data_IF_968776836180
#
_entry.id   IF_968776836180
#
_cell.length_a   1.000
_cell.length_b   1.000
_cell.length_c   1.000
_cell.angle_alpha   90.00
_cell.angle_beta   90.00
_cell.angle_gamma   90.00
#
_symmetry.space_group_name_H-M   'P 1'
#
loop_
_entity.id
_entity.type
_entity.pdbx_description
1 polymer ?
#
# COMPACT_ATOMS: atom_id res chain seq x y z
N UNK A 1 31.43 -55.26 24.34
CA UNK A 1 30.23 -55.01 24.60
C UNK A 1 29.09 -54.84 25.81
N UNK A 2 30.02 -53.58 25.82
CA UNK A 2 29.35 -53.01 27.57
C UNK A 2 29.78 -51.62 27.45
N UNK A 3 29.70 -50.77 26.43
CA UNK A 3 29.78 -49.41 26.86
C UNK A 3 28.63 -48.81 25.98
N UNK A 4 27.04 -49.75 25.35
CA UNK A 4 26.38 -48.90 25.20
C UNK A 4 25.17 -49.15 26.14
N UNK A 5 25.48 -50.04 27.07
CA UNK A 5 24.18 -50.05 28.43
C UNK A 5 24.68 -48.48 29.00
N UNK A 6 25.61 -48.26 29.57
CA UNK A 6 25.73 -46.67 30.09
C UNK A 6 24.96 -45.59 29.37
N UNK A 7 25.04 -45.71 28.37
CA UNK A 7 23.98 -44.47 27.56
C UNK A 7 22.31 -44.06 27.57
N UNK A 8 22.23 -45.29 27.37
CA UNK A 8 20.15 -45.50 28.10
C UNK A 8 20.16 -44.85 29.23
N UNK A 9 20.48 -44.85 30.45
CA UNK A 9 20.59 -44.88 31.86
C UNK A 9 20.29 -43.14 32.35
N UNK A 10 21.51 -42.56 31.52
CA UNK A 10 20.96 -41.07 31.83
C UNK A 10 20.03 -40.07 31.08
N UNK A 11 19.72 -40.73 29.79
CA UNK A 11 18.91 -39.64 28.95
C UNK A 11 16.99 -40.07 29.69
N UNK A 12 17.04 -40.98 30.86
CA UNK A 12 15.70 -41.22 30.96
C UNK A 12 15.69 -40.29 32.82
N UNK A 13 16.54 -39.27 33.11
CA UNK A 13 16.56 -38.61 33.92
C UNK A 13 16.11 -37.23 33.91
N UNK A 14 16.31 -36.95 32.53
CA UNK A 14 16.37 -35.48 32.02
C UNK A 14 14.66 -35.17 31.79
N UNK A 15 13.87 -36.36 31.23
CA UNK A 15 12.22 -36.32 31.04
C UNK A 15 11.57 -35.70 32.46
N UNK A 16 12.09 -36.31 33.69
CA UNK A 16 11.31 -36.65 34.45
C UNK A 16 11.56 -35.30 35.73
N UNK A 17 12.63 -34.71 34.86
CA UNK A 17 12.30 -32.70 35.66
C UNK A 17 11.65 -31.94 35.11
N UNK A 18 11.42 -32.22 34.05
CA UNK A 18 11.12 -30.71 33.13
C UNK A 18 9.46 -30.64 33.33
N UNK A 19 8.94 -31.87 33.92
CA UNK A 19 7.03 -32.14 33.99
C UNK A 19 6.85 -31.91 35.55
N UNK A 20 7.73 -31.45 35.86
CA UNK A 20 7.68 -30.77 37.62
C UNK A 20 7.66 -29.18 38.07
N UNK A 21 8.29 -28.42 36.91
CA UNK A 21 8.22 -27.24 36.79
C UNK A 21 7.09 -26.33 36.37
N UNK A 22 6.18 -27.07 35.24
CA UNK A 22 5.24 -26.35 34.60
C UNK A 22 4.12 -26.43 35.53
N UNK A 23 4.02 -26.95 36.57
CA UNK A 23 2.35 -27.17 37.77
C UNK A 23 2.83 -25.87 39.11
N UNK A 24 3.85 -24.93 38.92
CA UNK A 24 3.67 -24.41 40.59
C UNK A 24 4.05 -22.89 39.43
N UNK A 25 2.92 -22.39 38.30
CA UNK A 25 2.98 -20.97 38.01
C UNK A 25 1.70 -20.24 37.52
N UNK A 26 0.60 -21.25 38.44
CA UNK A 26 -0.64 -20.88 38.52
C UNK A 26 -1.13 -20.72 39.46
N UNK A 27 -1.30 -20.07 40.30
CA UNK A 27 -1.66 -19.33 41.81
C UNK A 27 -1.52 -18.47 41.78
N UNK A 28 -2.59 -17.27 41.69
CA UNK A 28 -2.67 -15.99 41.51
C UNK A 28 -2.28 -15.22 40.16
N UNK A 29 -3.45 -15.80 39.75
CA UNK A 29 -4.80 -14.74 39.07
C UNK A 29 -6.09 -14.58 39.83
N UNK A 30 -6.33 -13.78 40.17
CA UNK A 30 -7.22 -13.45 40.95
C UNK A 30 -8.52 -14.06 40.79
N UNK A 31 -9.62 -14.88 41.22
CA UNK A 31 -11.22 -15.01 40.95
C UNK A 31 -11.08 -13.92 40.20
N UNK A 32 -11.50 -13.84 38.70
CA UNK A 32 -12.07 -13.22 37.88
C UNK A 32 -13.60 -13.46 37.65
N UNK A 33 -14.47 -13.41 38.77
CA UNK A 33 -16.26 -14.19 39.10
C UNK A 33 -16.50 -14.22 37.76
N UNK A 34 -17.20 -15.25 37.32
CA UNK A 34 -17.34 -15.90 36.04
C UNK A 34 -18.55 -14.45 35.37
N UNK A 35 -19.38 -13.86 36.69
CA UNK A 35 -20.05 -12.65 36.22
C UNK A 35 -19.21 -11.75 35.99
N UNK A 36 -18.38 -11.03 35.77
CA UNK A 36 -17.21 -10.17 35.32
C UNK A 36 -16.94 -10.62 33.46
N UNK A 37 -16.76 -12.10 33.72
CA UNK A 37 -15.96 -12.62 32.58
C UNK A 37 -17.45 -12.63 31.43
N UNK A 38 -18.49 -12.88 31.73
CA UNK A 38 -19.91 -12.55 31.10
C UNK A 38 -20.53 -11.22 31.17
N UNK A 39 -19.77 -10.42 31.98
CA UNK A 39 -20.63 -8.94 32.00
C UNK A 39 -19.27 -8.09 30.89
N UNK A 40 -18.05 -8.28 30.84
CA UNK A 40 -17.27 -7.93 30.20
C UNK A 40 -17.68 -8.65 28.44
N UNK A 41 -17.99 -10.03 28.35
CA UNK A 41 -18.30 -10.34 26.87
C UNK A 41 -19.49 -9.92 26.55
N UNK A 42 -20.41 -9.59 27.00
CA UNK A 42 -21.79 -8.93 27.14
C UNK A 42 -21.20 -7.13 26.70
N UNK A 43 -20.84 -6.90 27.38
CA UNK A 43 -20.71 -5.27 27.02
C UNK A 43 -19.70 -5.00 25.80
N UNK A 44 -18.90 -6.05 25.27
CA UNK A 44 -17.97 -6.10 24.36
C UNK A 44 -18.51 -6.55 23.05
N UNK A 45 -19.37 -7.54 23.04
CA UNK A 45 -20.65 -7.72 21.92
C UNK A 45 -21.55 -6.39 22.13
N UNK A 46 -22.22 -5.87 22.80
CA UNK A 46 -22.82 -4.52 22.51
C UNK A 46 -22.21 -3.44 22.16
N UNK A 47 -20.79 -2.94 22.58
CA UNK A 47 -20.15 -2.03 21.83
C UNK A 47 -19.96 -2.25 21.11
N UNK A 48 -19.59 -3.28 20.14
CA UNK A 48 -18.35 -3.46 18.90
C UNK A 48 -19.52 -3.63 17.84
N UNK A 49 -20.66 -3.34 17.68
CA UNK A 49 -21.56 -3.30 16.48
C UNK A 49 -20.65 -2.20 15.57
N UNK A 50 -20.38 -2.27 14.49
CA UNK A 50 -20.26 -1.81 13.42
C UNK A 50 -20.83 -0.58 13.61
N UNK A 51 -20.82 0.73 13.86
CA UNK A 51 -21.66 1.60 13.16
C UNK A 51 -21.61 1.61 11.86
N UNK A 52 -22.46 0.50 11.27
CA UNK A 52 -22.81 0.28 10.00
C UNK A 52 -23.43 1.97 8.95
N UNK A 53 -22.36 2.45 8.60
CA UNK A 53 -22.87 3.81 8.14
C UNK A 53 -24.37 3.93 7.91
N UNK A 54 -25.01 4.50 8.40
CA UNK A 54 -25.96 4.84 8.72
C UNK A 54 -26.69 4.93 6.94
N UNK A 55 -27.31 4.19 5.98
CA UNK A 55 -28.15 4.46 4.93
C UNK A 55 -29.25 5.24 4.89
N UNK A 56 -28.85 6.60 4.24
CA UNK A 56 -30.53 7.21 4.75
C UNK A 56 -31.01 7.15 3.56
N UNK A 57 -32.38 6.62 3.77
CA UNK A 57 -33.58 6.70 2.72
C UNK A 57 -34.12 7.87 2.03
N UNK A 58 -33.93 8.51 0.99
CA UNK A 58 -34.67 9.93 0.54
C UNK A 58 -35.71 9.12 -0.96
N UNK A 59 -36.76 10.00 -0.67
CA UNK A 59 -37.91 9.54 -1.63
C UNK A 59 -38.34 10.63 -2.47
N UNK A 60 -38.40 10.76 -3.72
CA UNK A 60 -38.49 11.86 -4.77
C UNK A 60 -39.48 11.73 -5.70
N UNK A 61 -40.33 12.52 -5.98
CA UNK A 61 -41.14 12.71 -7.28
C UNK A 61 -40.43 12.66 -8.33
N UNK A 62 -41.05 11.75 -9.82
CA UNK A 62 -40.20 11.96 -10.77
C UNK A 62 -40.50 13.24 -11.36
N UNK A 63 -39.13 13.42 -12.06
CA UNK A 63 -39.26 15.22 -12.47
C UNK A 63 -39.02 16.17 -11.88
N UNK A 64 -38.95 15.74 -10.26
CA UNK A 64 -39.01 16.75 -9.43
C UNK A 64 -37.42 17.23 -9.20
N UNK A 65 -37.11 18.47 -8.40
CA UNK A 65 -35.77 18.78 -7.79
C UNK A 65 -35.47 18.07 -6.84
N UNK A 66 -34.66 17.22 -6.23
CA UNK A 66 -34.06 16.87 -4.80
C UNK A 66 -32.71 17.14 -4.42
N UNK A 67 -32.56 17.22 -3.46
CA UNK A 67 -30.93 17.75 -2.58
C UNK A 67 -31.20 16.63 -1.50
N UNK A 68 -29.97 16.12 -1.91
CA UNK A 68 -29.38 15.23 -1.09
C UNK A 68 -27.86 15.95 -0.19
N UNK A 69 -28.61 15.88 1.31
CA UNK A 69 -28.32 16.67 2.48
C UNK A 69 -26.84 15.76 2.79
N UNK A 70 -25.67 16.63 2.74
CA UNK A 70 -24.78 16.62 3.51
C UNK A 70 -23.66 17.86 4.19
N UNK A 71 -24.02 17.61 5.87
CA UNK A 71 -23.95 18.79 6.50
C UNK A 71 -22.34 18.44 7.00
N UNK A 72 -21.48 18.61 6.39
CA UNK A 72 -19.71 18.66 6.95
C UNK A 72 -18.86 19.72 6.58
N UNK A 73 -18.50 20.17 7.11
CA UNK A 73 -16.81 21.30 7.31
C UNK A 73 -15.79 20.21 6.34
N UNK A 74 -15.59 20.44 4.77
CA UNK A 74 -14.47 20.23 4.54
C UNK A 74 -13.66 20.88 3.64
N UNK A 75 -12.44 20.67 4.90
CA UNK A 75 -10.98 21.85 4.48
C UNK A 75 -10.17 21.12 3.12
N UNK A 76 -11.18 20.67 1.62
CA UNK A 76 -10.43 20.29 0.74
C UNK A 76 -11.77 20.14 -0.41
N UNK A 77 -10.85 19.17 -1.38
CA UNK A 77 -12.37 18.68 -2.18
C UNK A 77 -13.53 17.80 -1.86
N UNK A 78 -14.62 18.37 -1.80
CA UNK A 78 -15.52 17.45 -2.13
C UNK A 78 -16.40 16.79 -2.98
N UNK A 79 -16.54 15.88 -3.41
CA UNK A 79 -16.78 14.72 -4.38
C UNK A 79 -18.32 14.34 -4.02
N UNK A 80 -19.31 13.83 -5.03
CA UNK A 80 -20.14 13.18 -4.73
C UNK A 80 -19.96 12.17 -6.15
N UNK A 81 -20.34 10.81 -5.53
CA UNK A 81 -19.74 9.41 -6.49
C UNK A 81 -20.88 8.55 -5.80
N UNK A 82 -21.16 7.68 -6.62
CA UNK A 82 -21.96 6.30 -6.43
C UNK A 82 -21.05 5.34 -5.65
N UNK A 83 -21.87 5.16 -4.75
CA UNK A 83 -21.37 3.83 -3.66
C UNK A 83 -21.00 2.62 -4.27
N UNK A 84 -21.78 2.44 -5.18
CA UNK A 84 -20.93 1.06 -6.07
C UNK A 84 -19.99 1.63 -6.87
N UNK A 85 -19.63 2.82 -7.48
CA UNK A 85 -18.65 3.21 -8.77
C UNK A 85 -18.13 4.32 -8.02
N UNK A 86 -17.08 4.40 -7.34
CA UNK A 86 -16.67 5.62 -6.73
C UNK A 86 -15.64 6.08 -7.89
N UNK A 87 -15.45 5.64 -9.26
CA UNK A 87 -14.60 6.40 -10.13
C UNK A 87 -15.29 7.44 -10.66
N UNK A 88 -16.95 7.71 -10.85
CA UNK A 88 -17.79 8.74 -11.30
C UNK A 88 -17.58 9.63 -10.41
N UNK A 89 -17.61 10.99 -10.74
CA UNK A 89 -17.49 12.14 -10.15
C UNK A 89 -18.88 12.94 -10.74
N UNK A 90 -19.86 13.02 -10.38
CA UNK A 90 -21.78 13.92 -10.42
C UNK A 90 -20.94 15.50 -10.52
N UNK A 91 -20.76 15.73 -9.39
CA UNK A 91 -20.18 16.92 -9.04
C UNK A 91 -18.85 16.99 -7.62
N UNK A 92 -18.26 18.49 -8.08
CA UNK A 92 -17.17 18.52 -7.22
C UNK A 92 -16.95 20.14 -6.71
N UNK A 93 -16.91 20.12 -5.37
CA UNK A 93 -16.21 22.09 -5.03
C UNK A 93 -15.29 21.66 -4.31
N UNK A 94 -14.21 22.97 -4.49
CA UNK A 94 -13.31 23.43 -3.75
C UNK A 94 -13.36 24.57 -3.05
N UNK A 95 -12.42 25.21 -2.86
CA UNK A 95 -12.76 26.46 -1.85
C UNK A 95 -12.46 27.68 -3.26
N UNK A 96 -12.30 27.34 -4.42
CA UNK A 96 -12.38 27.92 -5.31
C UNK A 96 -13.58 28.04 -6.21
N UNK A 97 -14.11 26.93 -6.92
CA UNK A 97 -15.31 26.89 -7.55
C UNK A 97 -15.55 25.35 -7.40
N UNK A 98 -17.15 25.19 -8.01
CA UNK A 98 -17.69 24.42 -7.99
C UNK A 98 -18.06 23.91 -9.54
N UNK A 99 -17.88 22.38 -9.66
CA UNK A 99 -18.12 22.19 -11.24
C UNK A 99 -19.18 21.07 -11.44
N UNK A 100 -20.07 20.81 -12.05
CA UNK A 100 -21.20 19.63 -12.44
C UNK A 100 -20.59 19.25 -13.91
N UNK A 101 -19.56 17.96 -13.25
CA UNK A 101 -19.43 16.85 -14.14
C UNK A 101 -20.16 16.25 -14.98
N UNK A 102 -21.37 15.81 -14.68
CA UNK A 102 -22.76 15.41 -15.09
C UNK A 102 -23.82 16.17 -15.07
N UNK A 103 -24.29 16.69 -16.08
CA UNK A 103 -25.51 17.34 -16.90
C UNK A 103 -26.38 16.67 -15.53
N UNK A 104 -27.30 17.56 -15.32
CA UNK A 104 -28.70 17.36 -14.06
C UNK A 104 -28.39 17.39 -12.47
N UNK A 105 -26.95 17.35 -12.50
CA UNK A 105 -26.04 17.53 -10.69
C UNK A 105 -25.60 18.77 -10.57
N UNK A 106 -25.59 19.21 -9.79
CA UNK A 106 -25.60 20.84 -9.14
C UNK A 106 -24.71 20.57 -7.68
N UNK A 107 -23.89 21.60 -6.99
CA UNK A 107 -23.27 22.06 -6.06
C UNK A 107 -23.49 23.31 -6.06
N UNK A 108 -23.67 24.29 -4.77
CA UNK A 108 -23.80 25.44 -4.78
C UNK A 108 -22.26 25.83 -3.98
N UNK A 109 -21.36 26.67 -4.60
CA UNK A 109 -20.05 27.12 -3.93
C UNK A 109 -20.49 27.93 -2.61
N UNK A 110 -21.57 28.66 -2.79
CA UNK A 110 -21.74 29.53 -1.46
C UNK A 110 -22.28 28.37 -0.41
N UNK A 111 -22.93 27.52 -0.63
CA UNK A 111 -22.80 26.54 0.43
C UNK A 111 -22.03 25.80 0.33
N UNK A 112 -20.78 25.45 -0.15
CA UNK A 112 -20.03 24.58 0.09
C UNK A 112 -18.95 25.74 1.19
N UNK A 113 -18.78 26.87 0.84
CA UNK A 113 -17.87 27.75 1.85
C UNK A 113 -18.67 27.79 3.19
N UNK A 114 -20.04 27.59 3.42
CA UNK A 114 -20.65 27.51 4.67
C UNK A 114 -20.82 25.93 5.27
N UNK A 115 -20.35 24.48 4.82
CA UNK A 115 -20.22 23.71 5.12
C UNK A 115 -21.22 22.84 4.74
N UNK A 116 -21.94 23.47 4.07
CA UNK A 116 -23.37 22.32 3.11
C UNK A 116 -22.64 22.09 1.97
N UNK A 117 -22.15 20.66 2.14
CA UNK A 117 -21.92 19.83 0.67
C UNK A 117 -22.74 19.12 -0.16
N UNK A 118 -24.14 19.41 0.10
CA UNK A 118 -25.33 19.13 -0.26
C UNK A 118 -25.71 19.06 -2.26
N UNK A 119 -25.69 18.18 -2.57
CA UNK A 119 -26.23 17.56 -3.99
C UNK A 119 -27.36 18.35 -4.38
N UNK A 120 -27.81 19.06 -5.45
CA UNK A 120 -28.84 19.45 -6.24
C UNK A 120 -29.20 18.20 -7.02
N UNK A 121 -30.01 17.22 -7.52
CA UNK A 121 -30.70 16.74 -8.61
C UNK A 121 -31.52 17.75 -9.00
N UNK A 122 -31.59 18.70 -10.17
CA UNK A 122 -31.82 19.09 -10.98
C UNK A 122 -33.20 19.01 -11.83
N UNK A 123 -33.65 17.46 -12.00
CA UNK A 123 -34.89 16.77 -12.36
C UNK A 123 -34.65 14.88 -12.07
N UNK A 124 -35.05 14.94 -11.04
CA UNK A 124 -35.28 13.36 -10.83
C UNK A 124 -35.77 12.58 -11.88
N UNK A 125 -35.15 11.64 -12.37
CA UNK A 125 -35.33 10.89 -13.20
C UNK A 125 -35.44 8.96 -12.61
N UNK A 126 -35.96 8.12 -13.06
CA UNK A 126 -35.67 6.40 -12.87
C UNK A 126 -34.47 5.88 -13.27
N UNK A 127 -33.62 6.61 -14.07
CA UNK A 127 -32.47 6.57 -13.70
C UNK A 127 -31.60 6.88 -12.98
N UNK A 128 -31.88 8.07 -12.33
CA UNK A 128 -30.97 8.44 -11.35
C UNK A 128 -31.29 7.48 -9.77
N UNK A 129 -31.89 6.49 -9.73
CA UNK A 129 -32.06 5.53 -8.37
C UNK A 129 -30.73 5.00 -7.88
N UNK A 130 -29.84 5.12 -7.28
CA UNK A 130 -29.23 5.27 -6.72
C UNK A 130 -28.56 5.05 -5.20
N UNK A 131 -27.73 4.85 -4.93
CA UNK A 131 -27.23 5.04 -3.65
C UNK A 131 -25.68 5.55 -3.95
N UNK A 132 -25.69 7.47 -3.16
CA UNK A 132 -25.05 8.44 -3.23
C UNK A 132 -24.13 8.46 -2.11
N UNK A 133 -22.93 9.05 -2.33
CA UNK A 133 -21.52 9.43 -1.44
C UNK A 133 -21.36 10.55 -1.69
N UNK A 134 -21.57 11.37 -0.55
CA UNK A 134 -20.81 12.49 -0.14
C UNK A 134 -19.12 12.22 0.47
N UNK A 135 -18.42 12.67 -0.65
CA UNK A 135 -16.97 12.36 -0.14
C UNK A 135 -15.94 13.81 0.13
N UNK A 136 -15.22 13.61 0.83
CA UNK A 136 -13.92 14.50 1.56
C UNK A 136 -13.10 13.90 1.62
N UNK A 137 -11.84 14.42 0.38
CA UNK A 137 -10.47 14.14 1.26
C UNK A 137 -10.58 12.21 1.22
N UNK A 138 -10.97 12.16 0.52
CA UNK A 138 -11.06 10.57 0.95
C UNK A 138 -11.98 9.87 1.79
N UNK A 139 -12.57 10.79 2.85
CA UNK A 139 -13.28 10.10 3.74
C UNK A 139 -15.04 10.03 3.25
N UNK A 140 -15.61 9.52 3.54
CA UNK A 140 -16.83 9.04 3.46
C UNK A 140 -18.01 9.68 4.33
N UNK A 141 -18.53 10.83 3.90
CA UNK A 141 -19.33 11.75 5.33
C UNK A 141 -20.40 10.98 5.15
N UNK A 142 -21.65 10.62 4.27
CA UNK A 142 -22.78 10.42 4.76
C UNK A 142 -23.09 9.19 3.20
N UNK A 143 -24.02 8.61 3.37
CA UNK A 143 -24.26 7.63 2.17
C UNK A 143 -26.08 7.69 1.96
N UNK A 144 -26.30 8.50 0.79
CA UNK A 144 -27.92 8.40 0.83
C UNK A 144 -28.23 7.25 -0.29
N UNK A 145 -29.48 6.74 -0.19
CA UNK A 145 -30.41 6.03 -1.25
C UNK A 145 -31.61 6.77 -1.66
N UNK A 146 -31.26 7.06 -2.77
CA UNK A 146 -32.64 8.02 -3.49
C UNK A 146 -33.52 6.69 -4.26
N UNK A 147 -34.69 7.21 -3.88
CA UNK A 147 -35.54 6.40 -4.57
C UNK A 147 -36.61 7.38 -5.31
N UNK A 148 -37.26 6.99 -6.29
CA UNK A 148 -37.76 7.80 -6.89
C UNK A 148 -39.59 7.30 -7.06
N UNK A 149 -40.57 7.52 -6.44
CA UNK A 149 -41.88 7.16 -6.39
C UNK A 149 -42.02 6.55 -8.14
N UNK A 150 -42.94 5.51 -7.94
CA UNK A 150 -43.65 4.98 -9.05
C UNK A 150 -44.57 5.87 -9.57
N UNK A 151 -44.88 5.91 -10.38
CA UNK A 151 -46.18 6.33 -10.77
C UNK A 151 -47.02 5.23 -11.92
N UNK A 152 -47.78 4.79 -10.51
CA UNK A 152 -48.67 3.42 -11.56
C UNK A 152 -50.18 4.71 -12.15
N UNK A 153 -49.64 4.44 -13.89
CA UNK A 153 -50.99 4.98 -14.35
C UNK A 153 -52.00 3.64 -14.53
N UNK A 154 -52.64 3.91 -13.78
CA UNK A 154 -54.05 3.26 -13.66
C UNK A 154 -54.19 3.46 -15.19
N UNK A 155 -53.66 2.84 -16.43
CA UNK A 155 -54.79 2.34 -17.79
C UNK A 155 -55.80 1.56 -17.06
N UNK A 156 -56.75 2.30 -17.27
CA UNK A 156 -58.32 1.80 -17.37
C UNK A 156 -58.51 0.92 -18.70
N UNK A 157 -57.89 -0.09 -18.65
CA UNK A 157 -58.42 -1.03 -19.55
C UNK A 157 -59.96 -0.87 -19.50
N UNK A 158 -60.73 0.04 -20.23
CA UNK A 158 -61.88 0.08 -20.72
C UNK A 158 -62.56 -1.34 -21.22
N UNK A 159 -63.27 -2.01 -20.27
CA UNK A 159 -63.68 -3.63 -21.08
C UNK A 159 -64.68 -2.54 -21.91
N UNK A 160 -64.48 -3.88 -23.55
CA UNK A 160 -65.67 -2.97 -24.13
C UNK A 160 -67.22 -3.52 -24.10
N UNK A 161 -68.17 -3.09 -23.99
CA UNK A 161 -69.57 -2.97 -23.84
C UNK A 161 -69.78 -3.88 -24.76
N UNK A 162 -71.00 -4.24 -24.59
CA UNK A 162 -72.27 -4.61 -25.31
C UNK A 162 -72.42 -6.36 -25.09
N UNK A 163 -73.77 -6.53 -24.80
CA UNK A 163 -75.56 -6.61 -25.03
C UNK A 163 -76.16 -6.90 -23.91
N UNK A 164 -77.03 -6.19 -23.86
CA UNK A 164 -78.44 -6.76 -22.94
C UNK A 164 -79.67 -6.00 -24.33
N UNK A 165 -80.22 -6.42 -24.49
CA UNK A 165 -81.92 -6.22 -24.67
C UNK A 165 -82.73 -7.39 -24.70
N UNK A 166 -84.11 -7.80 -23.50
CA UNK A 166 -85.07 -8.64 -23.72
C UNK A 166 -85.92 -8.52 -22.65
N UNK A 167 -86.64 -7.16 -23.16
CA UNK A 167 -87.90 -6.78 -22.41
C UNK A 167 -89.37 -7.74 -23.23
N UNK A 168 -90.11 -9.00 -22.75
CA UNK A 168 -91.36 -8.97 -22.96
C UNK A 168 -92.36 -9.02 -22.01
N UNK A 169 -94.04 -8.49 -22.95
CA UNK A 169 -94.97 -8.04 -21.97
C UNK A 169 -96.10 -9.34 -22.07
N UNK A 170 -97.02 -9.49 -21.51
CA UNK A 170 -98.53 -9.65 -21.88
C UNK A 170 -99.25 -10.86 -21.25
N UNK A 171 -100.21 -11.38 -20.09
CA UNK A 171 -101.19 -11.51 -20.12
C UNK A 171 -101.72 -12.77 -20.57
N UNK A 172 -102.59 -13.48 -19.47
CA UNK A 172 -104.12 -13.52 -19.64
C UNK A 172 -104.30 -14.90 -18.41
N UNK A 173 -105.66 -14.38 -18.23
CA UNK A 173 -106.38 -14.97 -17.28
C UNK A 173 -107.52 -16.37 -17.65
N UNK A 174 -107.18 -17.18 -17.18
CA UNK A 174 -108.91 -17.87 -17.71
C UNK A 174 -108.92 -19.13 -16.46
N UNK A 175 -110.36 -19.15 -16.51
CA UNK A 175 -110.94 -19.89 -15.14
C UNK A 175 -110.86 -21.25 -14.84
N UNK A 176 -109.63 -21.90 -13.60
CA UNK A 176 -110.10 -22.90 -13.50
C UNK A 176 -111.01 -23.71 -12.91
N UNK A 177 -111.57 -24.70 -13.51
CA UNK A 177 -112.16 -25.93 -13.45
C UNK A 177 -112.09 -26.60 -11.76
N UNK A 178 -112.60 -26.74 -11.01
CA UNK A 178 -112.52 -27.48 -10.03
C UNK A 178 -111.66 -28.73 -10.25
N UNK A 179 -111.72 -29.39 -11.24
CA UNK A 179 -110.95 -30.94 -11.57
C UNK A 179 -109.27 -30.44 -12.23
N UNK A 180 -108.76 -29.73 -12.67
CA UNK A 180 -107.67 -29.13 -12.70
C UNK A 180 -106.23 -29.03 -11.42
N UNK A 181 -106.91 -28.78 -10.29
CA UNK A 181 -106.13 -28.33 -9.40
C UNK A 181 -105.52 -29.86 -8.83
N UNK A 182 -106.08 -30.82 -8.94
CA UNK A 182 -105.17 -32.18 -8.65
C UNK A 182 -103.92 -32.48 -9.73
N UNK A 183 -104.20 -31.92 -10.70
CA UNK A 183 -103.21 -32.13 -11.88
C UNK A 183 -102.20 -31.38 -11.56
N UNK A 184 -102.33 -29.71 -10.90
CA UNK A 184 -101.57 -28.87 -10.91
C UNK A 184 -100.70 -29.38 -9.68
N UNK A 185 -101.51 -29.81 -9.20
CA UNK A 185 -100.57 -29.91 -7.44
C UNK A 185 -99.65 -31.80 -8.12
N UNK A 186 -100.00 -32.51 -8.53
CA UNK A 186 -98.86 -33.71 -9.09
C UNK A 186 -98.08 -33.16 -10.19
N UNK A 187 -98.18 -31.71 -11.05
CA UNK A 187 -97.29 -31.32 -12.06
C UNK A 187 -96.20 -30.34 -11.21
N UNK A 188 -96.66 -29.95 -10.07
CA UNK A 188 -95.84 -29.13 -9.35
C UNK A 188 -94.89 -30.06 -7.97
N UNK A 189 -95.44 -31.38 -7.82
CA UNK A 189 -94.73 -32.37 -7.23
C UNK A 189 -94.00 -32.83 -7.62
N UNK A 190 -94.08 -32.79 -9.37
CA UNK A 190 -92.96 -33.62 -10.13
C UNK A 190 -91.82 -32.66 -10.17
N UNK A 191 -91.98 -31.02 -10.84
CA UNK A 191 -91.42 -30.09 -10.70
C UNK A 191 -90.50 -30.14 -9.42
N UNK A 192 -90.88 -30.03 -8.33
CA UNK A 192 -90.43 -30.02 -7.26
C UNK A 192 -89.06 -31.08 -7.32
N UNK A 193 -89.81 -32.19 -7.07
CA UNK A 193 -88.55 -33.60 -7.56
C UNK A 193 -87.19 -32.92 -8.36
N UNK A 194 -87.83 -32.62 -9.81
CA UNK A 194 -86.82 -32.53 -10.38
C UNK A 194 -86.25 -31.58 -10.40
N UNK A 195 -86.61 -30.31 -9.60
CA UNK A 195 -85.50 -29.04 -8.93
C UNK A 195 -84.65 -29.75 -8.31
N UNK A 196 -85.17 -30.74 -7.05
CA UNK A 196 -84.49 -31.29 -6.11
C UNK A 196 -83.20 -32.29 -6.52
N UNK A 197 -83.94 -32.76 -7.47
CA UNK A 197 -82.65 -34.05 -8.12
C UNK A 197 -81.42 -32.81 -8.38
N UNK A 198 -82.14 -32.26 -9.60
CA UNK A 198 -81.01 -31.02 -9.87
C UNK A 198 -79.57 -30.63 -9.27
N UNK A 199 -80.76 -29.84 -8.13
CA UNK A 199 -79.64 -29.13 -7.10
C UNK A 199 -78.82 -30.10 -6.76
N UNK A 200 -79.32 -31.44 -5.91
CA UNK A 200 -78.26 -32.31 -5.68
C UNK A 200 -77.25 -32.77 -6.64
N UNK A 201 -77.44 -32.85 -8.13
CA UNK A 201 -76.98 -32.85 -8.93
C UNK A 201 -75.35 -31.94 -9.08
N UNK A 202 -76.17 -30.32 -9.04
CA UNK A 202 -75.10 -29.81 -9.01
C UNK A 202 -73.96 -29.53 -7.52
N UNK A 203 -74.51 -29.76 -6.12
CA UNK A 203 -74.17 -29.81 -4.89
C UNK A 203 -72.95 -30.97 -5.62
N UNK A 204 -73.11 -31.80 -5.46
CA UNK A 204 -72.32 -33.06 -6.35
C UNK A 204 -71.25 -32.67 -7.15
N UNK A 205 -71.30 -32.10 -8.47
CA UNK A 205 -70.45 -31.25 -9.00
C UNK A 205 -69.04 -30.12 -8.20
N UNK A 206 -70.21 -29.56 -7.83
CA UNK A 206 -69.67 -28.34 -6.88
C UNK A 206 -68.64 -28.89 -6.05
N UNK A 207 -69.23 -29.96 -5.17
CA UNK A 207 -68.09 -30.82 -4.29
C UNK A 207 -66.69 -31.34 -5.03
N UNK A 208 -67.16 -32.09 -5.85
CA UNK A 208 -65.86 -32.65 -6.56
C UNK A 208 -65.26 -31.86 -7.29
N UNK A 209 -65.12 -30.41 -7.96
CA UNK A 209 -64.67 -29.22 -7.96
C UNK A 209 -63.83 -28.87 -6.86
N UNK A 210 -64.65 -28.87 -5.76
CA UNK A 210 -63.94 -28.14 -4.78
C UNK A 210 -62.68 -29.42 -4.08
N UNK A 211 -62.67 -30.59 -4.55
CA UNK A 211 -62.04 -31.50 -3.59
C UNK A 211 -61.10 -31.58 -4.92
N UNK A 212 -61.00 -31.72 -6.19
CA UNK A 212 -59.82 -31.06 -6.94
C UNK A 212 -58.71 -30.17 -6.80
N UNK A 213 -59.57 -28.70 -6.49
CA UNK A 213 -58.51 -27.82 -6.46
C UNK A 213 -58.04 -27.83 -4.67
N UNK A 214 -58.58 -28.27 -3.75
CA UNK A 214 -57.87 -28.93 -2.54
C UNK A 214 -56.96 -29.74 -2.60
N UNK A 215 -56.86 -31.24 -3.47
CA UNK A 215 -55.70 -31.81 -3.86
C UNK A 215 -55.15 -30.74 -4.73
N UNK A 216 -55.30 -29.89 -5.93
CA UNK A 216 -54.24 -29.02 -6.63
C UNK A 216 -53.50 -27.96 -5.79
N UNK A 217 -53.80 -27.68 -4.78
CA UNK A 217 -53.47 -26.88 -3.52
C UNK A 217 -52.08 -27.62 -2.56
N UNK A 218 -52.82 -28.38 -2.05
CA UNK A 218 -51.81 -29.33 -1.31
C UNK A 218 -50.56 -29.74 -2.15
N UNK A 219 -51.11 -30.23 -4.05
CA UNK A 219 -49.79 -30.77 -4.67
C UNK A 219 -48.69 -29.54 -4.56
N UNK A 220 -49.01 -28.28 -4.69
CA UNK A 220 -48.85 -26.92 -4.84
C UNK A 220 -47.76 -26.70 -3.97
N UNK A 221 -48.29 -26.61 -2.47
CA UNK A 221 -47.58 -26.16 -0.98
C UNK A 221 -46.60 -27.77 -1.02
N UNK A 222 -46.83 -28.91 -1.89
CA UNK A 222 -45.28 -29.80 -0.95
C UNK A 222 -44.15 -29.78 -2.62
N UNK A 223 -44.77 -29.38 -3.53
CA UNK A 223 -43.89 -28.51 -4.52
C UNK A 223 -42.82 -27.08 -4.09
N UNK A 224 -43.64 -26.56 -3.35
CA UNK A 224 -43.46 -25.38 -2.19
C UNK A 224 -42.37 -25.64 -1.61
N UNK A 225 -42.20 -26.67 -0.52
CA UNK A 225 -41.64 -27.24 0.57
C UNK A 225 -40.42 -28.24 -0.16
N UNK A 226 -40.57 -28.28 -1.17
CA UNK A 226 -40.01 -29.32 -1.80
C UNK A 226 -38.53 -28.31 -2.25
N UNK A 227 -38.57 -27.05 -2.96
CA UNK A 227 -37.87 -25.99 -3.50
C UNK A 227 -37.51 -25.66 -1.62
N UNK A 228 -37.47 -25.25 -1.29
CA UNK A 228 -37.06 -25.09 0.09
C UNK A 228 -36.56 -25.47 0.60
N UNK A 229 -36.14 -26.70 1.07
CA UNK A 229 -35.56 -28.08 1.42
C UNK A 229 -34.18 -28.04 0.39
N UNK A 230 -34.43 -27.89 -0.78
CA UNK A 230 -33.20 -27.53 -1.91
C UNK A 230 -32.20 -25.74 -1.62
N UNK A 231 -32.96 -25.28 -1.19
CA UNK A 231 -32.71 -23.92 -0.93
C UNK A 231 -32.12 -24.09 0.53
N UNK A 232 -32.30 -24.73 1.20
CA UNK A 232 -31.95 -25.21 2.79
C UNK A 232 -30.60 -25.54 2.60
N UNK A 233 -30.69 -26.62 1.70
CA UNK A 233 -28.89 -27.63 1.27
C UNK A 233 -28.06 -26.42 0.53
N UNK A 234 -28.39 -25.44 0.18
CA UNK A 234 -27.53 -25.15 -1.00
C UNK A 234 -26.95 -23.51 -0.07
N UNK A 235 -27.55 -23.32 1.55
CA UNK A 235 -27.35 -22.38 2.07
C UNK A 235 -26.47 -23.24 3.57
N UNK A 236 -26.52 -24.10 3.64
CA UNK A 236 -25.40 -25.11 4.59
C UNK A 236 -24.39 -25.47 3.35
N UNK A 237 -23.68 -25.77 2.29
CA UNK A 237 -22.88 -26.04 1.55
C UNK A 237 -22.43 -24.44 1.86
N UNK A 238 -22.89 -23.31 1.18
CA UNK A 238 -22.24 -21.80 1.17
C UNK A 238 -21.96 -21.58 3.04
N UNK A 239 -22.62 -22.12 3.76
CA UNK A 239 -21.71 -22.13 4.99
C UNK A 239 -20.87 -22.92 5.44
N UNK A 240 -20.33 -23.97 4.88
CA UNK A 240 -19.44 -24.71 5.13
C UNK A 240 -18.06 -23.69 4.30
N UNK A 241 -18.42 -23.07 3.16
CA UNK A 241 -17.66 -22.82 2.16
C UNK A 241 -16.74 -21.28 3.23
N UNK A 242 -17.97 -20.61 3.18
CA UNK A 242 -17.40 -19.50 3.99
C UNK A 242 -16.60 -19.76 5.64
N UNK A 243 -17.24 -20.76 6.21
CA UNK A 243 -16.08 -21.30 6.88
C UNK A 243 -14.70 -21.79 6.79
N UNK A 244 -14.44 -22.00 5.58
CA UNK A 244 -13.55 -22.30 5.21
C UNK A 244 -12.31 -21.28 4.79
N UNK A 245 -13.20 -20.61 3.87
CA UNK A 245 -12.37 -18.85 3.83
C UNK A 245 -12.08 -18.28 4.68
N UNK A 246 -13.05 -17.97 6.05
CA UNK A 246 -12.73 -17.52 7.30
C UNK A 246 -11.55 -17.97 8.07
N UNK A 247 -11.07 -19.97 8.08
CA UNK A 247 -9.78 -20.13 8.75
C UNK A 247 -8.59 -19.75 7.61
N UNK A 248 -8.58 -19.66 6.14
CA UNK A 248 -7.62 -18.97 5.36
C UNK A 248 -7.28 -17.70 5.88
N UNK A 249 -8.41 -16.95 6.11
CA UNK A 249 -8.01 -15.30 6.63
C UNK A 249 -7.54 -15.24 7.61
N UNK A 250 -7.78 -16.20 8.76
CA UNK A 250 -6.75 -16.13 10.21
C UNK A 250 -5.51 -16.59 9.65
N UNK A 251 -5.36 -17.60 8.92
CA UNK A 251 -3.81 -18.03 9.02
C UNK A 251 -2.92 -16.84 8.10
N UNK A 252 -3.55 -15.89 7.07
CA UNK A 252 -2.95 -14.76 6.24
C UNK A 252 -2.52 -13.58 7.49
N UNK A 253 -3.42 -14.01 8.14
CA UNK A 253 -3.68 -12.20 9.36
C UNK A 253 -2.25 -12.92 10.49
N UNK A 254 -2.56 -13.97 10.18
CA UNK A 254 -0.91 -14.81 11.37
C UNK A 254 0.24 -14.34 10.50
N UNK A 255 0.75 -15.12 9.57
CA UNK A 255 2.04 -14.85 8.57
C UNK A 255 2.27 -12.90 8.56
N UNK A 256 0.93 -12.49 8.08
CA UNK A 256 1.15 -10.56 8.08
C UNK A 256 1.87 -10.23 9.60
N UNK A 257 1.43 -10.29 10.53
CA UNK A 257 1.72 -10.26 11.89
C UNK A 257 3.25 -10.68 12.40
N UNK A 258 3.57 -11.95 11.70
CA UNK A 258 4.79 -12.53 12.12
C UNK A 258 5.85 -11.46 10.72
N UNK A 259 5.04 -11.12 9.70
CA UNK A 259 6.37 -10.12 8.57
C UNK A 259 6.69 -9.08 8.89
N UNK A 260 5.31 -8.29 9.41
CA UNK A 260 5.62 -6.92 10.62
C UNK A 260 6.51 -7.21 11.40
N UNK A 261 6.15 -8.11 12.23
CA UNK A 261 7.27 -8.20 13.62
C UNK A 261 8.57 -8.72 13.31
N UNK A 262 9.11 -9.10 12.18
CA UNK A 262 10.25 -9.30 11.70
C UNK A 262 10.80 -7.81 10.97
N UNK A 263 9.87 -7.31 10.06
CA UNK A 263 10.13 -5.94 9.75
C UNK A 263 10.56 -5.00 11.19
N UNK A 264 9.98 -4.99 11.75
CA UNK A 264 9.66 -4.02 13.10
C UNK A 264 11.40 -4.22 13.91
N UNK A 265 11.73 -5.67 13.89
CA UNK A 265 13.02 -6.05 14.60
C UNK A 265 14.11 -5.63 13.48
N UNK A 266 14.31 -4.92 12.61
CA UNK A 266 15.05 -4.45 11.48
C UNK A 266 15.04 -3.04 11.73
N UNK A 267 14.15 -2.92 11.56
CA UNK A 267 14.22 -0.87 11.94
C UNK A 267 14.57 -0.87 13.33
N UNK A 268 14.10 -0.93 14.08
CA UNK A 268 15.13 -1.58 16.16
C UNK A 268 16.64 -1.79 15.82
N UNK A 269 17.08 -2.49 14.71
CA UNK A 269 18.68 -2.84 14.30
C UNK A 269 18.74 -1.44 13.59
N UNK A 270 17.94 -0.65 13.11
CA UNK A 270 18.01 0.86 12.13
C UNK A 270 18.71 1.91 12.83
N UNK A 271 17.87 1.74 14.46
CA UNK A 271 17.74 2.49 15.52
C UNK A 271 19.26 2.47 16.27
N UNK A 272 19.89 1.94 15.94
CA UNK A 272 21.25 2.31 16.71
C UNK A 272 22.09 2.56 15.61
N UNK A 273 21.89 2.79 14.44
CA UNK A 273 23.00 3.10 13.61
C UNK A 273 23.50 4.63 14.01
N UNK A 274 23.06 5.66 13.92
CA UNK A 274 22.75 6.90 14.74
C UNK A 274 24.19 6.96 15.34
N UNK A 275 24.10 6.12 16.90
CA UNK A 275 24.83 6.13 17.20
C UNK A 275 26.54 5.55 17.40
N UNK A 276 26.14 4.64 16.41
CA UNK A 276 27.88 4.02 15.73
C UNK A 276 28.21 5.24 14.75
N UNK A 277 27.58 5.69 14.01
CA UNK A 277 27.79 6.29 13.32
C UNK A 277 28.49 7.78 13.90
N UNK A 278 27.62 7.85 14.62
CA UNK A 278 28.06 9.58 15.62
C UNK A 278 29.59 9.33 16.45
N UNK A 279 29.82 8.05 16.66
CA UNK A 279 31.10 7.77 17.15
C UNK A 279 32.43 7.60 16.29
N UNK A 280 31.68 7.19 15.23
CA UNK A 280 33.12 7.44 13.88
C UNK A 280 33.60 8.50 13.43
N UNK A 281 32.34 9.34 13.33
CA UNK A 281 32.41 10.55 12.68
C UNK A 281 33.36 11.60 14.00
N UNK A 282 32.93 11.66 14.91
CA UNK A 282 34.06 12.04 16.40
C UNK A 282 35.53 11.62 15.94
N UNK A 283 35.76 10.39 15.79
CA UNK A 283 36.90 9.70 15.35
C UNK A 283 38.03 10.46 14.14
N UNK A 284 36.78 10.57 12.83
CA UNK A 284 37.35 11.25 12.02
C UNK A 284 37.76 12.71 12.24
N UNK A 285 37.00 13.36 12.38
CA UNK A 285 37.55 14.80 13.19
C UNK A 285 38.72 15.34 14.00
N UNK A 286 38.93 14.29 14.66
CA UNK A 286 40.08 14.11 15.61
C UNK A 286 41.00 13.76 14.60
N UNK A 287 41.01 12.87 13.62
CA UNK A 287 42.23 12.62 12.51
C UNK A 287 42.22 13.86 12.02
N UNK A 288 41.76 14.65 11.47
CA UNK A 288 41.64 15.90 10.33
C UNK A 288 42.24 16.86 11.05
N UNK A 289 42.55 16.73 12.50
CA UNK A 289 42.92 18.01 13.27
C UNK A 289 44.25 17.52 13.80
N UNK A 290 44.88 16.40 13.61
CA UNK A 290 45.96 15.64 13.65
C UNK A 290 47.01 15.88 12.54
N UNK A 291 46.02 15.98 11.36
CA UNK A 291 46.61 16.17 10.22
C UNK A 291 47.27 17.28 9.52
N UNK A 292 45.74 18.32 10.09
CA UNK A 292 46.35 20.05 9.89
C UNK A 292 47.75 20.22 10.82
N UNK A 293 47.53 20.09 11.74
CA UNK A 293 48.96 20.18 12.94
C UNK A 293 50.23 19.73 12.48
N UNK A 294 50.03 18.61 11.60
CA UNK A 294 51.33 17.76 11.07
C UNK A 294 51.74 18.98 9.38
N UNK A 295 50.46 18.65 8.56
CA UNK A 295 50.96 20.35 8.00
C UNK A 295 51.38 21.68 8.61
N UNK A 296 50.74 21.84 9.66
CA UNK A 296 51.51 23.22 10.06
C UNK A 296 52.79 22.78 10.24
N UNK A 297 53.20 22.18 11.30
CA UNK A 297 54.91 21.56 11.76
C UNK A 297 55.77 21.23 10.91
N UNK A 298 55.38 20.62 9.68
CA UNK A 298 56.09 20.65 8.03
C UNK A 298 56.62 22.27 7.48
N UNK A 299 55.59 23.25 7.12
CA UNK A 299 55.70 24.17 6.98
C UNK A 299 57.03 25.07 7.62
N UNK A 300 56.60 25.10 9.02
CA UNK A 300 57.03 25.82 9.77
C UNK A 300 58.89 25.01 9.66
N UNK A 301 58.85 24.32 9.85
CA UNK A 301 60.58 23.54 9.41
C UNK A 301 60.80 23.75 8.52
N UNK A 302 60.23 23.92 7.22
CA UNK A 302 60.67 24.06 6.10
C UNK A 302 60.72 25.88 5.53
N UNK A 303 60.44 26.60 6.59
CA UNK A 303 59.76 28.10 6.71
C UNK A 303 61.29 28.91 5.68
N UNK A 304 62.34 28.23 6.23
CA UNK A 304 63.57 29.21 6.72
C UNK A 304 64.72 28.56 5.45
N UNK A 305 64.19 27.49 4.70
CA UNK A 305 65.55 26.61 3.70
C UNK A 305 64.56 27.49 2.20
N UNK A 306 65.34 27.94 1.85
CA UNK A 306 65.42 28.56 0.55
C UNK A 306 65.04 27.28 0.00
N UNK A 307 65.64 26.69 -0.58
CA UNK A 307 66.02 25.45 -1.35
C UNK A 307 64.37 25.14 -1.69
N UNK A 308 63.51 24.51 -0.36
CA UNK A 308 62.71 23.73 -0.77
C UNK A 308 61.05 24.17 -0.13
N UNK A 309 61.50 25.44 0.52
CA UNK A 309 60.44 26.39 0.55
C UNK A 309 58.85 26.06 -0.08
N UNK A 310 59.56 26.33 -1.70
CA UNK A 310 58.48 26.66 -2.57
C UNK A 310 57.51 25.13 -2.89
N UNK A 311 58.51 23.57 -2.45
CA UNK A 311 57.95 22.15 -3.09
C UNK A 311 56.87 22.58 -2.04
N UNK A 312 57.75 22.56 -0.67
CA UNK A 312 56.99 22.17 0.68
C UNK A 312 55.44 23.29 0.87
N UNK A 313 55.57 24.80 0.49
CA UNK A 313 54.52 25.47 0.54
C UNK A 313 53.29 25.15 -0.58
N UNK A 314 53.66 24.51 -1.94
CA UNK A 314 52.78 24.27 -3.21
C UNK A 314 52.45 22.81 -2.34
N UNK A 315 53.00 21.75 -1.69
CA UNK A 315 52.30 20.37 -0.80
C UNK A 315 51.68 20.83 0.44
N UNK A 316 51.98 21.33 0.79
CA UNK A 316 50.88 22.13 2.07
C UNK A 316 49.90 23.06 1.74
N UNK A 317 49.89 23.75 0.97
CA UNK A 317 48.61 24.28 0.17
C UNK A 317 47.70 23.14 -0.41
N UNK A 318 48.03 22.17 -1.40
CA UNK A 318 47.36 20.80 -2.28
C UNK A 318 46.39 20.69 -0.49
N UNK A 319 47.07 19.97 0.24
CA UNK A 319 46.66 19.23 1.22
C UNK A 319 46.02 19.77 1.93
N UNK A 320 46.08 21.20 2.51
CA UNK A 320 44.86 21.74 2.72
C UNK A 320 43.75 22.06 1.85
N UNK A 321 43.88 22.27 1.27
CA UNK A 321 43.00 22.20 0.03
C UNK A 321 41.90 20.90 -0.05
N UNK A 322 42.55 19.45 0.28
CA UNK A 322 42.11 18.39 0.12
C UNK A 322 41.65 18.40 1.60
N UNK A 323 41.73 18.77 2.72
CA UNK A 323 41.33 18.67 4.19
C UNK A 323 39.84 19.61 4.24
N UNK A 324 39.75 20.50 3.24
CA UNK A 324 38.44 21.41 3.44
C UNK A 324 37.79 20.80 2.62
N UNK A 325 38.15 20.34 1.59
CA UNK A 325 36.64 19.08 0.93
C UNK A 325 36.21 18.39 1.82
N UNK A 326 37.22 17.74 2.70
CA UNK A 326 37.14 16.53 3.70
C UNK A 326 36.19 17.40 4.90
N UNK A 327 36.40 18.87 5.37
CA UNK A 327 35.73 19.11 6.17
C UNK A 327 34.24 19.69 5.40
N UNK A 328 34.21 20.24 4.38
CA UNK A 328 32.91 20.94 3.79
C UNK A 328 32.01 19.52 3.44
N UNK A 329 32.35 18.26 3.07
CA UNK A 329 31.59 17.03 3.14
C UNK A 329 31.54 16.61 4.55
N UNK A 330 32.33 16.44 5.47
CA UNK A 330 31.67 15.93 6.84
C UNK A 330 30.42 17.05 7.55
N UNK A 331 31.21 18.19 7.27
CA UNK A 331 29.57 19.62 7.70
C UNK A 331 28.50 19.19 7.07
N UNK A 332 28.21 18.45 5.93
CA UNK A 332 27.04 18.61 5.11
C UNK A 332 26.33 16.86 5.35
N UNK A 333 27.00 15.81 5.86
CA UNK A 333 26.59 14.47 6.49
C UNK A 333 26.07 15.29 8.15
N UNK A 334 26.66 16.07 8.78
CA UNK A 334 26.74 15.98 9.86
C UNK A 334 25.02 17.14 10.10
N UNK A 335 24.79 18.05 9.25
CA UNK A 335 23.75 19.13 8.56
C UNK A 335 22.87 17.85 8.65
N UNK A 336 22.69 16.79 8.13
CA UNK A 336 21.57 16.10 8.02
C UNK A 336 20.34 16.37 6.78
N UNK A 337 21.43 17.04 5.89
CA UNK A 337 19.79 17.15 4.76
C UNK A 337 19.97 15.77 4.49
N UNK A 338 17.97 15.91 4.49
CA UNK A 338 17.03 14.14 4.68
C UNK A 338 17.37 13.21 3.21
N UNK A 339 18.45 13.88 1.99
CA UNK A 339 18.55 12.80 1.08
C UNK A 339 20.04 12.40 1.18
N UNK A 340 20.35 11.19 1.91
CA UNK A 340 21.66 10.58 1.41
C UNK A 340 21.78 9.33 1.19
N UNK A 341 22.31 9.08 -0.17
CA UNK A 341 21.96 7.66 -0.72
C UNK A 341 23.49 7.29 -0.03
N UNK A 342 23.64 6.00 0.19
CA UNK A 342 24.63 5.18 1.03
C UNK A 342 26.32 5.69 0.05
N UNK A 343 26.05 5.88 -0.89
CA UNK A 343 27.08 5.88 -2.12
C UNK A 343 27.91 7.14 -2.01
N UNK A 344 27.32 8.39 -1.31
CA UNK A 344 28.24 8.95 -1.32
C UNK A 344 29.05 9.28 0.46
N UNK A 345 27.97 8.64 1.26
CA UNK A 345 29.78 8.17 2.29
C UNK A 345 30.55 7.09 2.00
N UNK A 346 30.21 6.22 1.20
CA UNK A 346 31.48 5.72 0.46
C UNK A 346 32.39 6.17 0.24
N UNK A 347 32.19 7.31 -0.97
CA UNK A 347 32.83 8.02 -1.63
C UNK A 347 33.58 8.96 -0.42
N UNK A 348 33.50 9.43 0.17
CA UNK A 348 33.84 10.46 1.40
C UNK A 348 35.22 9.24 2.11
N UNK A 349 34.43 8.10 2.78
CA UNK A 349 35.38 7.12 3.18
C UNK A 349 36.59 7.17 2.39
N UNK A 350 36.19 6.78 1.15
CA UNK A 350 37.40 6.42 0.02
C UNK A 350 38.42 7.46 -0.04
N UNK A 351 38.24 8.68 -0.42
CA UNK A 351 39.10 9.95 -0.32
C UNK A 351 39.84 10.06 0.59
N UNK A 352 39.32 9.74 2.01
CA UNK A 352 39.90 10.09 3.03
C UNK A 352 41.40 8.91 3.39
N UNK A 353 40.68 7.94 3.33
CA UNK A 353 41.70 6.71 2.94
C UNK A 353 43.11 6.88 2.58
N UNK A 354 42.93 7.92 1.01
CA UNK A 354 43.92 8.16 0.15
C UNK A 354 44.68 9.27 0.82
N UNK A 355 44.04 10.70 1.25
CA UNK A 355 45.33 10.99 2.32
C UNK A 355 45.57 10.97 3.13
N UNK A 356 45.21 9.86 4.17
CA UNK A 356 45.55 9.29 4.95
C UNK A 356 47.08 8.38 4.66
N UNK A 357 46.86 7.79 3.87
CA UNK A 357 47.78 6.72 3.10
C UNK A 357 48.74 7.53 2.48
N UNK A 358 48.94 8.71 1.90
CA UNK A 358 49.85 9.94 1.36
C UNK A 358 50.34 10.13 2.79
N UNK A 359 50.25 11.11 3.96
CA UNK A 359 50.15 11.36 4.98
C UNK A 359 51.45 10.28 5.54
N UNK A 360 51.18 9.32 5.63
CA UNK A 360 51.52 7.93 6.23
C UNK A 360 52.94 8.01 5.64
N UNK A 361 53.07 7.59 4.21
CA UNK A 361 53.74 7.22 3.50
C UNK A 361 55.21 8.26 3.43
N UNK A 362 54.33 10.00 3.48
CA UNK A 362 55.42 11.05 3.69
C UNK A 362 56.03 10.69 4.88
N UNK A 363 55.45 10.90 6.27
CA UNK A 363 56.05 10.66 7.49
C UNK A 363 57.14 9.33 7.42
N UNK A 364 56.91 8.01 6.45
CA UNK A 364 57.87 6.88 6.39
C UNK A 364 58.73 7.93 5.65
N UNK A 365 58.67 8.02 4.96
CA UNK A 365 59.84 8.96 4.12
C UNK A 365 60.24 9.87 4.21
N UNK A 366 60.13 10.43 5.14
CA UNK A 366 60.80 11.46 6.13
C UNK A 366 61.02 10.89 7.07
N UNK A 367 61.02 9.91 7.37
CA UNK A 367 61.54 9.22 8.65
C UNK A 367 62.91 8.36 8.49
N UNK A 368 63.11 7.74 7.13
CA UNK A 368 63.88 6.94 6.75
C UNK A 368 65.53 8.14 6.16
N UNK A 369 66.49 8.12 6.21
CA UNK A 369 67.40 8.82 6.27
C UNK A 369 68.22 8.05 5.60
N UNK A 370 67.56 7.26 4.42
CA UNK A 370 68.49 6.04 3.29
C UNK A 370 67.99 6.05 2.40
N UNK A 371 68.60 6.60 1.10
CA UNK A 371 67.45 6.09 -0.32
C UNK A 371 67.30 4.57 -0.53
N UNK A 372 66.06 4.06 -1.20
CA UNK A 372 66.12 4.10 -2.63
C UNK A 372 64.81 5.18 -3.20
N UNK A 373 65.69 5.77 -4.46
CA UNK A 373 64.69 6.65 -5.31
C UNK A 373 63.33 6.82 -5.32
N UNK A 374 62.79 7.92 -4.89
CA UNK A 374 61.78 8.43 -5.38
C UNK A 374 61.05 8.02 -6.32
N UNK A 375 61.23 7.51 -7.85
CA UNK A 375 61.01 6.88 -8.44
C UNK A 375 60.54 5.91 -8.44
N UNK A 376 60.52 5.19 -7.65
CA UNK A 376 60.63 3.45 -7.35
C UNK A 376 58.68 3.75 -6.47
N UNK A 377 59.02 4.60 -5.17
CA UNK A 377 57.70 4.79 -4.90
C UNK A 377 56.29 5.29 -5.60
N UNK A 378 57.32 6.15 -6.31
CA UNK A 378 56.22 7.31 -7.21
C UNK A 378 55.94 5.94 -8.40
N UNK A 379 56.50 5.03 -9.00
CA UNK A 379 56.08 4.34 -9.84
C UNK A 379 55.20 3.14 -9.19
N UNK A 380 55.33 2.92 -8.10
CA UNK A 380 54.42 1.98 -7.49
C UNK A 380 53.44 2.66 -7.15
N UNK A 381 52.58 3.83 -6.56
CA UNK A 381 52.11 4.43 -6.17
C UNK A 381 51.05 4.37 -7.25
N UNK A 382 51.84 4.83 -8.55
CA UNK A 382 51.15 5.20 -9.79
C UNK A 382 50.60 3.68 -10.09
N UNK A 383 51.10 2.25 -10.53
CA UNK A 383 50.47 0.91 -11.13
C UNK A 383 49.52 0.91 -10.08
N UNK A 384 49.39 1.39 -8.43
CA UNK A 384 48.28 0.96 -7.71
C UNK A 384 46.82 2.26 -8.20
N UNK A 385 47.09 3.70 -8.91
CA UNK A 385 46.42 4.28 -8.97
C UNK A 385 45.54 3.68 -9.99
N UNK A 386 46.36 3.12 -11.25
CA UNK A 386 45.87 2.64 -12.76
C UNK A 386 44.98 1.60 -12.57
N UNK A 387 45.83 0.14 -11.41
CA UNK A 387 44.94 -0.69 -11.15
C UNK A 387 43.44 -0.64 -10.49
N UNK A 388 43.36 0.65 -10.13
CA UNK A 388 42.42 0.67 -9.05
C UNK A 388 41.02 1.67 -10.08
N UNK A 389 41.82 2.20 -11.05
CA UNK A 389 40.78 2.83 -12.09
C UNK A 389 40.15 1.78 -12.97
N UNK A 390 41.09 0.88 -13.49
CA UNK A 390 40.83 -0.66 -14.20
C UNK A 390 39.36 -1.22 -13.21
N UNK A 391 39.74 -1.37 -11.89
CA UNK A 391 38.56 -2.12 -11.30
C UNK A 391 37.16 -1.03 -11.02
N UNK A 392 37.45 0.10 -10.89
CA UNK A 392 36.36 0.53 -10.85
C UNK A 392 35.39 1.17 -12.13
N UNK A 393 36.03 0.91 -13.22
CA UNK A 393 35.80 0.73 -14.76
C UNK A 393 34.72 -0.62 -14.77
N UNK A 394 35.47 -1.57 -13.95
CA UNK A 394 34.39 -2.85 -14.38
C UNK A 394 33.31 -2.99 -13.57
N UNK A 395 33.56 -2.15 -12.27
CA UNK A 395 32.53 -2.78 -11.18
C UNK A 395 30.89 -1.47 -12.06
N UNK A 396 31.48 -0.09 -12.04
CA UNK A 396 30.47 0.59 -13.19
C UNK A 396 29.87 -0.07 -14.35
N UNK A 397 30.59 -0.72 -14.82
CA UNK A 397 29.99 -1.21 -15.98
C UNK A 397 29.27 -2.10 -15.88
N UNK A 398 29.54 -3.22 -14.51
CA UNK A 398 28.32 -4.28 -14.23
C UNK A 398 27.44 -3.91 -13.97
N UNK A 399 27.12 -2.51 -13.34
CA UNK A 399 26.01 -1.63 -12.83
C UNK A 399 25.28 -1.65 -13.69
N UNK A 400 25.78 -0.88 -14.49
CA UNK A 400 25.19 -0.56 -16.31
C UNK A 400 24.43 -1.71 -17.08
N UNK A 401 25.05 -2.96 -16.97
CA UNK A 401 24.48 -3.89 -17.40
C UNK A 401 23.43 -4.62 -16.87
N UNK A 402 23.47 -4.37 -16.03
CA UNK A 402 22.25 -5.27 -14.65
C UNK A 402 21.65 -4.40 -13.80
N UNK A 403 21.05 -3.58 -14.33
CA UNK A 403 20.17 -2.76 -13.65
C UNK A 403 19.11 -3.58 -12.95
N UNK A 404 19.64 -4.08 -11.68
CA UNK A 404 18.06 -5.35 -10.86
C UNK A 404 17.06 -4.33 -10.51
N UNK A 405 16.07 -4.52 -11.32
CA UNK A 405 14.54 -4.14 -10.89
C UNK A 405 14.37 -2.55 -11.79
N UNK A 406 13.10 -2.49 -12.10
CA UNK A 406 11.90 -1.71 -12.41
C UNK A 406 11.65 -0.77 -12.07
N UNK A 407 12.78 0.54 -11.59
CA UNK A 407 13.00 0.98 -11.01
C UNK A 407 13.66 2.39 -11.15
N UNK A 408 12.89 3.92 -11.99
CA UNK A 408 13.02 5.00 -11.97
C UNK A 408 14.06 5.33 -13.48
N UNK A 409 13.71 5.54 -14.48
CA UNK A 409 14.58 5.97 -15.49
C UNK A 409 15.64 7.41 -15.19
N UNK A 410 15.01 8.02 -13.80
CA UNK A 410 15.91 9.15 -12.92
C UNK A 410 17.28 8.60 -12.44
N UNK A 411 17.59 7.00 -11.89
CA UNK A 411 18.65 6.59 -11.50
C UNK A 411 19.48 6.45 -12.81
N UNK A 412 19.02 5.96 -13.53
CA UNK A 412 19.88 6.00 -14.61
C UNK A 412 21.16 6.73 -15.05
N UNK A 413 20.15 8.12 -15.39
CA UNK A 413 21.14 9.38 -15.79
C UNK A 413 22.12 10.06 -14.82
N UNK A 414 21.35 9.47 -13.34
CA UNK A 414 22.84 10.20 -12.29
C UNK A 414 23.82 9.01 -12.27
N UNK A 415 23.72 7.57 -12.80
CA UNK A 415 24.63 6.74 -13.24
C UNK A 415 25.67 6.79 -14.09
N UNK A 416 24.88 7.70 -15.13
CA UNK A 416 25.86 8.00 -16.38
C UNK A 416 26.50 8.86 -16.34
N UNK A 417 26.05 9.81 -15.07
CA UNK A 417 27.01 11.17 -14.97
C UNK A 417 28.46 10.70 -14.16
N UNK A 418 28.11 10.04 -13.25
CA UNK A 418 29.07 8.99 -12.41
C UNK A 418 29.85 8.65 -13.04
N UNK A 419 29.63 7.95 -13.76
CA UNK A 419 30.64 7.12 -14.60
C UNK A 419 31.70 8.20 -15.35
N UNK A 420 30.82 9.26 -16.46
CA UNK A 420 31.53 10.40 -16.87
C UNK A 420 32.42 10.99 -16.12
N UNK A 421 32.54 11.10 -14.76
CA UNK A 421 32.87 12.09 -14.03
C UNK A 421 34.16 11.20 -13.84
N UNK A 422 34.07 9.87 -13.02
CA UNK A 422 35.58 8.61 -13.04
C UNK A 422 36.57 8.62 -14.35
N UNK A 423 35.72 8.38 -15.25
CA UNK A 423 36.60 8.29 -16.55
C UNK A 423 37.29 10.11 -16.44
N UNK A 424 36.79 11.25 -16.82
CA UNK A 424 37.27 12.11 -16.71
C UNK A 424 38.26 12.04 -16.04
N UNK A 425 38.14 11.95 -14.82
CA UNK A 425 39.30 12.11 -13.64
C UNK A 425 40.46 10.83 -13.66
N UNK A 426 40.14 9.73 -14.09
CA UNK A 426 41.10 8.85 -14.54
C UNK A 426 42.18 9.05 -15.94
N UNK A 427 41.50 9.59 -16.57
CA UNK A 427 41.82 10.24 -17.74
C UNK A 427 42.99 11.26 -17.64
N UNK A 428 42.51 12.16 -16.71
CA UNK A 428 43.47 13.66 -16.73
C UNK A 428 44.20 13.21 -15.53
N UNK A 429 44.51 11.98 -14.40
CA UNK A 429 45.16 11.56 -13.86
C UNK A 429 46.75 10.47 -14.80
N UNK A 430 45.82 9.69 -15.88
CA UNK A 430 46.82 9.67 -17.04
C UNK A 430 47.82 10.33 -17.53
N UNK A 431 47.30 11.12 -17.88
CA UNK A 431 48.05 12.72 -18.76
C UNK A 431 48.66 13.05 -17.58
N UNK A 432 48.60 13.21 -16.25
CA UNK A 432 49.30 14.01 -15.57
C UNK A 432 50.65 12.93 -15.20
N UNK A 433 50.42 11.61 -15.11
CA UNK A 433 51.22 10.18 -15.30
C UNK A 433 52.12 10.09 -16.35
N UNK A 434 51.45 10.60 -17.77
CA UNK A 434 52.37 10.61 -18.87
C UNK A 434 53.21 11.83 -18.93
N UNK A 435 53.24 12.95 -18.51
CA UNK A 435 53.92 13.79 -18.18
C UNK A 435 55.06 13.67 -17.63
N UNK A 436 54.83 13.45 -15.73
CA UNK A 436 56.29 12.84 -15.01
C UNK A 436 57.20 11.63 -15.70
N UNK A 437 56.59 11.04 -16.64
CA UNK A 437 57.05 9.76 -17.21
C UNK A 437 58.18 10.82 -18.05
N UNK A 438 57.79 11.09 -19.12
CA UNK A 438 58.26 11.88 -20.04
C UNK A 438 59.81 12.71 -19.22
N UNK A 439 59.82 13.55 -17.84
CA UNK A 439 60.12 14.58 -17.59
C UNK A 439 61.64 13.40 -16.87
N UNK A 440 61.21 12.40 -16.14
CA UNK A 440 61.80 11.39 -15.37
C UNK A 440 62.83 11.07 -16.43
N UNK A 441 62.27 10.41 -18.02
CA UNK A 441 63.64 9.84 -19.14
C UNK A 441 64.21 11.23 -19.18
N UNK A 442 63.81 12.53 -19.71
CA UNK A 442 64.82 13.12 -20.21
C UNK A 442 65.85 13.77 -19.12
N UNK A 443 65.51 13.45 -18.00
CA UNK A 443 66.12 14.06 -16.83
C UNK A 443 67.59 13.08 -16.72
N UNK A 444 66.95 11.88 -17.24
CA UNK A 444 68.11 10.62 -17.28
C UNK A 444 69.47 10.40 -18.46
N UNK A 445 68.42 11.34 -19.08
CA UNK A 445 69.27 11.71 -20.71
C UNK A 445 70.40 13.00 -20.14
N UNK A 446 69.84 13.88 -19.88
CA UNK A 446 70.67 14.95 -19.43
C UNK A 446 71.79 14.88 -18.69
N UNK A 447 71.64 13.95 -17.43
CA UNK A 447 72.87 13.72 -16.41
C UNK A 447 73.61 12.63 -17.24
N UNK A 448 73.57 11.75 -18.17
CA UNK A 448 74.67 10.36 -18.66
C UNK A 448 75.25 11.70 -19.98
N UNK A 449 74.56 12.57 -20.54
CA UNK A 449 75.91 13.39 -21.28
C UNK A 449 76.39 14.45 -20.59
N UNK A 450 76.94 14.70 -19.60
CA UNK A 450 77.47 15.77 -18.42
C UNK A 450 78.95 14.89 -17.81
N UNK A 451 78.94 13.28 -18.09
CA UNK A 451 80.22 12.13 -17.63
C UNK A 451 81.12 12.08 -18.48
N UNK A 452 81.15 12.93 -19.85
CA UNK A 452 82.49 12.71 -20.78
C UNK A 452 82.78 14.41 -21.06
N UNK A 453 83.22 14.97 -20.16
CA UNK A 453 84.53 15.77 -20.63
C UNK A 453 84.88 16.88 -19.57
N UNK A 454 85.92 16.47 -19.50
CA UNK A 454 86.99 16.99 -18.81
C UNK A 454 88.02 15.87 -18.82
N UNK A 455 89.10 16.11 -19.87
CA UNK A 455 90.65 16.18 -19.58
C UNK A 455 91.58 16.78 -19.55
N UNK A 456 92.49 16.67 -18.65
CA UNK A 456 93.56 17.43 -18.75
C UNK A 456 93.72 18.82 -18.15
N UNK A 457 94.15 19.07 -17.05
CA UNK A 457 95.55 19.56 -16.50
C UNK A 457 96.27 19.03 -15.26
N UNK A 458 97.55 19.07 -15.61
CA UNK A 458 98.65 18.32 -15.20
C UNK A 458 99.84 19.49 -14.73
N UNK A 459 100.35 19.08 -13.37
CA UNK A 459 101.63 19.67 -12.69
C UNK A 459 101.53 20.87 -12.74
N UNK A 460 101.35 21.57 -10.83
CA UNK A 460 102.63 21.46 -10.31
C UNK A 460 102.40 21.93 -9.08
#
# INVERSE_FOLDING_TARGET
MESESQKFAVRKREESGEKKAERRRSRDMQSCSIHHCVLLLLTLTFTTAPVADAVFPIQAKLHQRVTLPCKKECSGEAKWTLYSTRSVVFARCDQTSCSSVVKGYEMSHDQYLKGDLSLTITSAEYSMRNTYVCECRSIDYSVWRLSIETVFSAVQKNPGGRSDPGSVRTRASGGLSKGMTALIVVLLLVLVLVISGVIIYFRRAAVEKLKNDVILFSLSQLAAEEKLREVENEKEAVVVEIKQVLKLLQHTNQRTKLQFNKSTRKMESIEKIPEEVENEMKEVEKKIKEVEKMIGDLEERYSENSKYKEDVGSFCYNKRRDLEVCRNLFNTIQTGSELYDSENLMVMMRMMGGVLDDLENLRRSVSVQSRPSLCTQVYSDLNYIKSRCEKMRDDLQSLKENPSGEANVELKTDTEALVSAVETWCEEKEEELQQYTHHAVSTEHSENQSVELEPLYRNV
#
